data_IF_097567384976
#
_entry.id   IF_097567384976
#
_cell.length_a   1.000
_cell.length_b   1.000
_cell.length_c   1.000
_cell.angle_alpha   90.00
_cell.angle_beta   90.00
_cell.angle_gamma   90.00
#
_symmetry.space_group_name_H-M   'P 1'
#
loop_
_entity.id
_entity.type
_entity.pdbx_description
1 polymer ?
#
# COMPACT_ATOMS: atom_id res chain seq x y z
N UNK A 1 23.23 31.85 -53.69
CA UNK A 1 23.79 30.32 -54.32
C UNK A 1 23.86 29.45 -53.16
N UNK A 2 24.07 28.93 -52.45
CA UNK A 2 23.32 27.39 -52.94
C UNK A 2 22.41 27.10 -51.21
N UNK A 3 21.34 26.90 -51.78
CA UNK A 3 20.27 26.19 -50.78
C UNK A 3 20.35 24.68 -50.47
N UNK A 4 20.73 24.71 -49.18
CA UNK A 4 20.62 23.00 -48.97
C UNK A 4 19.74 22.38 -47.79
N UNK A 5 19.18 21.27 -49.18
CA UNK A 5 17.60 21.28 -48.77
C UNK A 5 17.82 19.97 -47.95
N UNK A 6 17.89 19.37 -46.98
CA UNK A 6 17.79 18.24 -45.63
C UNK A 6 15.95 18.17 -45.24
N UNK A 7 15.66 17.02 -46.66
CA UNK A 7 14.34 16.35 -46.36
C UNK A 7 14.32 15.42 -44.95
N UNK A 8 13.57 15.81 -44.09
CA UNK A 8 13.16 15.22 -43.07
C UNK A 8 11.91 14.71 -43.44
N UNK A 9 11.96 13.11 -43.59
CA UNK A 9 10.50 12.33 -43.98
C UNK A 9 10.38 12.24 -42.42
N UNK A 10 9.22 12.74 -42.49
CA UNK A 10 7.69 12.45 -41.74
C UNK A 10 6.73 11.21 -42.10
N UNK A 11 7.00 10.11 -41.26
CA UNK A 11 6.22 8.77 -41.74
C UNK A 11 4.81 8.93 -40.73
N UNK A 12 3.89 8.38 -41.20
CA UNK A 12 2.18 8.83 -41.09
C UNK A 12 2.22 7.73 -39.57
N UNK A 13 1.31 8.45 -38.34
CA UNK A 13 0.81 7.76 -37.32
C UNK A 13 0.16 6.46 -38.02
N UNK A 14 0.08 5.68 -37.48
CA UNK A 14 -0.70 4.20 -37.77
C UNK A 14 -1.37 4.44 -36.31
N UNK A 15 -2.78 4.35 -36.07
CA UNK A 15 -2.99 3.93 -34.49
C UNK A 15 -3.20 2.17 -35.02
N UNK A 16 -3.23 1.52 -33.72
CA UNK A 16 -3.84 0.50 -32.80
C UNK A 16 -3.03 -0.54 -33.16
N UNK A 17 -2.42 -1.02 -32.23
CA UNK A 17 -1.77 -2.36 -31.81
C UNK A 17 -1.56 -2.15 -30.05
N UNK A 18 -2.62 -2.57 -29.33
CA UNK A 18 -2.61 -2.81 -28.05
C UNK A 18 -1.00 -3.44 -27.56
N UNK A 19 -0.03 -2.37 -27.04
CA UNK A 19 1.48 -2.56 -25.98
C UNK A 19 0.45 -2.93 -24.52
N UNK A 20 -0.07 -4.29 -24.42
CA UNK A 20 0.00 -5.11 -23.54
C UNK A 20 1.94 -4.69 -22.61
N UNK A 21 1.40 -3.64 -22.00
CA UNK A 21 2.67 -3.94 -20.16
C UNK A 21 3.13 -4.70 -19.71
N UNK A 22 3.64 -5.88 -20.14
CA UNK A 22 4.17 -7.25 -19.85
C UNK A 22 4.88 -6.37 -18.16
N UNK A 23 4.13 -6.47 -16.80
CA UNK A 23 5.45 -6.22 -15.97
C UNK A 23 6.14 -7.56 -16.11
N UNK A 24 6.80 -8.37 -15.90
CA UNK A 24 7.72 -9.16 -16.40
C UNK A 24 8.92 -8.76 -15.32
N UNK A 25 8.53 -8.86 -14.04
CA UNK A 25 9.54 -8.79 -12.68
C UNK A 25 9.95 -9.66 -12.74
N UNK A 26 11.27 -9.92 -13.19
CA UNK A 26 11.95 -11.44 -12.88
C UNK A 26 12.66 -11.12 -11.75
N UNK A 27 12.24 -11.83 -10.80
CA UNK A 27 12.83 -12.27 -9.37
C UNK A 27 13.60 -13.57 -9.84
N UNK A 28 14.82 -13.82 -9.47
CA UNK A 28 15.54 -14.48 -9.10
C UNK A 28 15.90 -15.48 -8.35
N UNK A 29 15.97 -16.74 -8.46
CA UNK A 29 15.73 -17.91 -7.75
C UNK A 29 14.18 -18.28 -6.79
N UNK A 30 13.26 -19.66 -7.91
CA UNK A 30 13.06 -20.58 -7.41
C UNK A 30 11.87 -20.43 -6.66
N UNK A 31 10.70 -20.45 -7.49
CA UNK A 31 9.90 -21.72 -7.62
C UNK A 31 8.73 -21.55 -8.88
N UNK A 32 8.87 -22.03 -9.85
CA UNK A 32 8.37 -21.79 -11.31
C UNK A 32 7.02 -22.71 -10.59
N UNK A 33 6.06 -21.64 -10.13
CA UNK A 33 4.76 -21.97 -10.85
C UNK A 33 3.38 -20.84 -9.48
N UNK A 34 3.08 -20.44 -11.02
CA UNK A 34 1.49 -19.70 -10.97
C UNK A 34 1.72 -18.19 -10.86
N UNK A 35 2.18 -17.34 -12.11
CA UNK A 35 1.73 -16.51 -12.55
C UNK A 35 0.47 -15.82 -11.85
N UNK A 36 0.35 -16.26 -10.73
CA UNK A 36 -1.20 -15.77 -10.38
C UNK A 36 -1.71 -14.10 -11.21
N UNK A 37 -2.66 -13.83 -11.43
CA UNK A 37 -2.48 -12.50 -12.21
C UNK A 37 -3.17 -12.11 -10.97
N UNK A 38 -2.53 -11.04 -10.08
CA UNK A 38 -2.76 -10.60 -9.06
C UNK A 38 -3.23 -9.41 -9.32
N UNK A 39 -4.66 -9.13 -9.42
CA UNK A 39 -5.32 -7.79 -9.77
C UNK A 39 -4.93 -7.18 -8.75
N UNK A 40 -3.97 -5.56 -8.51
CA UNK A 40 -4.05 -4.85 -7.56
C UNK A 40 -5.23 -4.63 -6.98
N UNK A 41 -5.61 -4.46 -5.41
CA UNK A 41 -6.56 -4.24 -4.61
C UNK A 41 -6.18 -2.89 -4.45
N UNK A 42 -7.07 -1.73 -4.69
CA UNK A 42 -6.98 -0.68 -3.95
C UNK A 42 -8.00 -0.16 -3.30
N UNK A 43 -7.82 0.39 -1.98
CA UNK A 43 -9.07 1.25 -1.27
C UNK A 43 -8.43 2.51 -0.92
N UNK A 44 -9.03 3.08 -0.52
CA UNK A 44 -9.14 4.86 -0.59
C UNK A 44 -9.44 5.35 1.04
N UNK A 45 -8.66 5.54 1.72
CA UNK A 45 -9.03 6.10 3.47
C UNK A 45 -8.54 7.67 3.66
N UNK A 46 -9.58 7.40 4.89
CA UNK A 46 -10.00 9.11 5.35
C UNK A 46 -9.32 8.81 6.88
N UNK A 47 -8.84 9.83 7.82
CA UNK A 47 -8.82 9.81 8.85
C UNK A 47 -9.78 8.97 9.93
N UNK A 48 -10.91 9.00 9.75
CA UNK A 48 -12.12 7.99 9.82
C UNK A 48 -11.56 6.63 10.52
N UNK A 49 -11.25 6.17 9.15
CA UNK A 49 -10.95 4.69 9.10
C UNK A 49 -9.88 4.04 10.02
N UNK A 50 -8.95 5.39 10.67
CA UNK A 50 -8.45 5.48 11.53
C UNK A 50 -8.30 5.11 13.28
N UNK A 51 -8.61 5.96 14.09
CA UNK A 51 -8.98 6.30 15.28
C UNK A 51 -10.94 6.03 15.83
N UNK A 52 -11.26 6.47 14.32
CA UNK A 52 -12.98 6.16 14.70
C UNK A 52 -13.00 4.71 14.41
N UNK A 53 -13.02 4.02 13.74
CA UNK A 53 -12.45 2.46 13.89
C UNK A 53 -12.36 1.70 14.79
N UNK A 54 -11.24 2.04 15.88
CA UNK A 54 -11.26 2.03 17.47
C UNK A 54 -12.38 2.33 18.22
N UNK A 55 -12.61 3.17 17.99
CA UNK A 55 -14.21 3.41 19.10
C UNK A 55 -15.13 3.00 18.69
N UNK A 56 -15.66 2.41 17.12
CA UNK A 56 -16.53 1.65 17.01
C UNK A 56 -16.90 0.57 17.36
N UNK A 57 -15.06 -0.20 17.29
CA UNK A 57 -15.12 -1.62 17.72
C UNK A 57 -15.06 -1.90 19.38
N UNK A 58 -14.34 -0.55 20.35
CA UNK A 58 -14.60 -1.08 21.08
C UNK A 58 -16.15 -0.45 21.72
N UNK A 59 -17.05 0.29 21.21
CA UNK A 59 -18.28 -0.14 21.36
C UNK A 59 -19.11 -1.42 21.18
N UNK A 60 -18.70 -1.71 20.03
CA UNK A 60 -19.39 -3.15 19.94
C UNK A 60 -18.82 -3.74 20.80
N UNK A 61 -18.16 -4.21 21.13
CA UNK A 61 -17.48 -4.82 22.48
C UNK A 61 -18.06 -4.69 23.58
N UNK A 62 -18.27 -3.37 23.94
CA UNK A 62 -19.29 -3.10 25.03
C UNK A 62 -20.40 -3.14 25.04
N UNK A 63 -20.96 -3.43 24.21
CA UNK A 63 -22.33 -3.85 23.86
C UNK A 63 -22.55 -5.54 24.21
N UNK A 64 -21.69 -6.09 23.55
CA UNK A 64 -21.05 -7.53 23.74
C UNK A 64 -21.69 -7.80 25.11
N UNK A 65 -20.70 -7.23 25.95
CA UNK A 65 -20.56 -7.31 27.22
C UNK A 65 -21.96 -7.21 28.15
N UNK A 66 -22.27 -6.04 27.75
CA UNK A 66 -23.94 -5.39 28.37
C UNK A 66 -25.18 -6.45 27.88
N UNK A 67 -24.38 -6.80 26.88
CA UNK A 67 -26.02 -8.22 26.25
C UNK A 67 -25.33 -9.39 27.02
N UNK A 68 -24.39 -9.71 27.85
CA UNK A 68 -24.13 -10.66 28.72
C UNK A 68 -23.78 -12.48 26.93
N UNK A 69 -23.31 -11.59 26.21
CA UNK A 69 -22.74 -12.25 25.25
C UNK A 69 -21.24 -12.86 25.33
N UNK A 70 -20.40 -12.08 25.71
CA UNK A 70 -18.82 -11.81 26.58
C UNK A 70 -19.04 -11.33 27.89
N UNK A 71 -18.01 -11.73 28.48
CA UNK A 71 -17.46 -11.43 29.57
C UNK A 71 -16.60 -10.47 29.51
N UNK A 72 -16.29 -9.36 30.16
CA UNK A 72 -15.22 -7.92 30.08
C UNK A 72 -13.70 -8.74 29.82
N UNK A 73 -13.70 -9.56 30.99
CA UNK A 73 -12.05 -10.37 31.07
C UNK A 73 -12.04 -11.49 29.84
N UNK A 74 -12.62 -11.11 29.19
CA UNK A 74 -12.30 -11.97 27.69
C UNK A 74 -12.04 -11.16 26.18
N UNK A 75 -11.53 -10.04 26.71
CA UNK A 75 -11.44 -9.08 25.86
C UNK A 75 -9.49 -8.74 25.28
N UNK A 76 -9.49 -9.45 24.24
CA UNK A 76 -8.36 -9.61 24.18
C UNK A 76 -7.73 -8.84 22.43
N UNK A 77 -6.02 -8.51 22.69
CA UNK A 77 -5.75 -7.62 21.28
C UNK A 77 -6.12 -8.69 20.28
N UNK A 78 -6.20 -9.77 20.35
CA UNK A 78 -6.59 -10.41 18.67
C UNK A 78 -8.21 -10.40 18.71
N UNK A 79 -9.02 -10.26 19.50
CA UNK A 79 -10.48 -10.15 19.43
C UNK A 79 -10.63 -8.92 18.82
N UNK A 80 -9.83 -7.34 19.44
CA UNK A 80 -10.00 -6.14 18.47
C UNK A 80 -9.09 -6.50 17.44
N UNK A 81 -8.24 -6.84 17.39
CA UNK A 81 -7.53 -7.17 15.63
C UNK A 81 -8.63 -7.85 14.86
N UNK A 82 -9.20 -8.94 15.23
CA UNK A 82 -10.43 -9.56 14.10
C UNK A 82 -11.55 -8.78 13.85
N UNK A 83 -12.17 -7.96 14.81
CA UNK A 83 -12.70 -6.75 14.67
C UNK A 83 -12.73 -5.25 13.64
N UNK A 84 -11.44 -5.29 13.89
CA UNK A 84 -10.71 -4.07 13.06
C UNK A 84 -10.92 -4.52 11.52
N UNK A 85 -10.36 -5.88 11.47
CA UNK A 85 -9.81 -6.06 10.27
C UNK A 85 -10.88 -6.77 9.13
N UNK A 86 -12.10 -7.52 10.13
CA UNK A 86 -13.46 -7.99 9.33
C UNK A 86 -14.20 -6.47 8.89
N UNK A 87 -13.95 -5.29 9.43
CA UNK A 87 -14.95 -3.94 9.27
C UNK A 87 -14.39 -3.57 8.37
N UNK A 88 -13.03 -3.65 7.22
CA UNK A 88 -12.28 -3.13 6.13
C UNK A 88 -11.72 -3.89 5.27
N UNK A 89 -11.40 -5.17 5.79
CA UNK A 89 -10.81 -6.21 4.88
C UNK A 89 -9.47 -5.75 4.94
N UNK A 90 -8.47 -4.48 5.14
CA UNK A 90 -7.53 -4.11 4.91
C UNK A 90 -6.12 -4.71 5.82
N UNK A 91 -5.09 -5.41 5.22
CA UNK A 91 -4.21 -6.19 5.95
C UNK A 91 -3.34 -5.32 6.37
N UNK A 92 -2.90 -5.28 7.41
CA UNK A 92 -1.70 -4.04 8.09
C UNK A 92 -0.66 -3.98 7.23
N UNK A 93 -0.47 -3.28 6.76
CA UNK A 93 0.05 -2.42 5.74
C UNK A 93 1.93 -2.65 5.85
N UNK A 94 2.80 -3.34 4.95
CA UNK A 94 3.82 -3.86 5.43
C UNK A 94 4.72 -2.31 4.91
N UNK A 95 4.31 -1.75 3.95
CA UNK A 95 4.74 -0.40 3.97
C UNK A 95 4.44 0.74 3.70
N UNK A 96 4.76 2.12 4.24
CA UNK A 96 4.07 3.20 3.48
C UNK A 96 5.12 4.12 2.94
N UNK A 97 4.47 4.80 1.82
CA UNK A 97 5.71 5.60 1.02
C UNK A 97 4.86 7.13 1.37
N UNK A 98 5.01 7.88 2.55
CA UNK A 98 4.78 9.07 2.71
C UNK A 98 5.75 10.31 2.11
N UNK A 99 4.06 11.28 1.57
CA UNK A 99 4.68 11.76 0.52
C UNK A 99 4.44 13.45 0.89
N UNK A 100 5.54 14.05 1.27
CA UNK A 100 5.48 15.80 1.50
C UNK A 100 6.67 15.94 3.22
N UNK A 101 6.53 17.21 3.72
CA UNK A 101 7.67 17.57 4.35
C UNK A 101 7.48 17.55 5.97
N UNK A 102 5.87 17.01 6.04
CA UNK A 102 4.79 16.81 7.19
C UNK A 102 5.84 15.60 7.80
N UNK A 103 6.51 15.63 9.20
CA UNK A 103 7.04 14.09 9.95
C UNK A 103 5.36 13.33 10.75
N UNK A 104 4.74 13.02 9.90
CA UNK A 104 3.35 12.43 11.02
C UNK A 104 2.91 11.53 9.85
N UNK A 105 2.33 10.59 10.40
CA UNK A 105 1.17 9.50 10.13
C UNK A 105 0.03 10.23 9.71
N UNK A 106 -0.11 11.14 10.12
CA UNK A 106 -2.18 12.56 10.10
C UNK A 106 -2.90 11.78 10.79
N UNK A 107 -3.26 10.11 11.15
CA UNK A 107 -3.85 9.41 11.76
C UNK A 107 -4.48 7.91 10.73
N UNK A 108 -3.40 8.36 10.06
CA UNK A 108 -3.17 6.75 8.98
C UNK A 108 -3.09 5.89 10.24
N UNK A 109 -4.22 4.51 9.54
CA UNK A 109 -4.45 3.44 10.17
C UNK A 109 -3.67 3.00 11.81
N UNK A 110 -4.04 3.68 12.92
CA UNK A 110 -2.68 3.79 14.19
C UNK A 110 -2.40 2.72 14.44
N UNK A 111 -3.51 1.45 14.92
CA UNK A 111 -3.49 0.34 14.75
C UNK A 111 -2.55 -0.80 14.16
N UNK A 112 -3.13 -0.87 12.74
CA UNK A 112 -2.26 -1.58 11.75
C UNK A 112 -0.33 -1.12 11.31
N UNK A 113 -0.15 -0.33 11.45
CA UNK A 113 0.64 0.50 11.37
C UNK A 113 2.40 -0.33 12.02
N UNK A 114 1.20 -1.02 13.05
CA UNK A 114 2.97 -0.93 13.89
C UNK A 114 4.13 -1.79 13.72
N UNK A 115 3.94 -2.73 12.42
CA UNK A 115 5.16 -3.34 11.79
C UNK A 115 5.57 -2.88 10.36
N UNK A 116 5.06 -1.29 10.64
CA UNK A 116 5.07 -0.37 9.14
C UNK A 116 6.46 -0.28 8.71
N UNK A 117 7.22 -0.46 7.76
CA UNK A 117 7.99 0.59 7.29
C UNK A 117 7.70 1.96 6.83
N UNK A 118 8.16 2.90 7.17
CA UNK A 118 7.92 4.48 6.47
C UNK A 118 9.55 4.83 5.51
N UNK A 119 9.10 5.26 4.03
CA UNK A 119 9.58 5.60 3.70
C UNK A 119 9.38 7.20 3.01
N UNK A 120 9.97 8.03 3.29
CA UNK A 120 9.55 9.41 2.94
C UNK A 120 10.23 9.92 1.55
N UNK A 121 9.06 10.43 0.69
CA UNK A 121 9.35 10.97 -0.40
C UNK A 121 8.89 12.57 -0.31
N UNK A 122 9.83 13.94 -0.77
CA UNK A 122 9.27 15.30 -0.53
C UNK A 122 8.18 15.31 -1.45
N UNK A 123 7.77 14.63 -2.53
CA UNK A 123 6.52 15.41 -3.18
C UNK A 123 5.91 14.14 -3.95
N UNK A 124 4.67 13.90 -4.34
CA UNK A 124 4.20 13.33 -4.67
C UNK A 124 3.55 13.63 -6.23
N UNK A 125 3.82 14.68 -6.93
CA UNK A 125 4.14 15.22 -7.78
C UNK A 125 5.25 14.89 -8.94
N UNK A 126 5.16 14.12 -9.96
CA UNK A 126 6.53 13.77 -10.86
C UNK A 126 7.06 12.37 -10.12
N UNK A 127 6.88 11.46 -9.85
CA UNK A 127 7.18 10.38 -9.02
C UNK A 127 7.27 9.28 -10.17
N UNK A 128 8.71 9.11 -10.36
CA UNK A 128 9.39 8.86 -11.45
C UNK A 128 9.17 6.67 -11.26
N UNK A 129 9.17 5.92 -11.86
CA UNK A 129 9.41 4.85 -12.05
C UNK A 129 10.67 4.46 -11.30
N UNK A 130 12.05 5.11 -11.19
CA UNK A 130 13.08 4.92 -10.59
C UNK A 130 13.15 5.31 -8.88
N UNK A 131 12.25 6.93 -8.94
CA UNK A 131 11.94 7.04 -7.76
C UNK A 131 10.92 5.88 -6.55
N UNK A 132 9.70 5.17 -7.10
CA UNK A 132 8.91 4.00 -6.69
C UNK A 132 10.35 2.54 -6.50
N UNK A 133 11.04 2.31 -7.22
CA UNK A 133 11.97 1.24 -7.64
C UNK A 133 12.64 1.64 -6.42
N UNK A 134 13.55 2.60 -6.22
CA UNK A 134 14.41 2.89 -4.98
C UNK A 134 13.49 2.82 -4.09
N UNK A 135 12.48 3.06 -3.40
CA UNK A 135 11.56 2.92 -2.41
C UNK A 135 11.42 1.61 -1.85
N UNK A 136 11.29 0.61 -3.13
CA UNK A 136 10.80 -0.81 -3.04
C UNK A 136 12.07 -1.79 -2.94
N UNK A 137 13.45 -1.42 -3.06
CA UNK A 137 14.44 -1.51 -2.87
C UNK A 137 14.92 -1.63 -1.53
N UNK A 138 14.83 -0.13 -1.17
CA UNK A 138 15.01 0.17 0.50
C UNK A 138 14.39 -0.84 1.39
N UNK A 139 12.70 -1.05 0.81
CA UNK A 139 11.91 -2.01 1.46
C UNK A 139 12.34 -3.32 1.47
N UNK A 140 12.91 -3.77 0.36
CA UNK A 140 13.23 -5.06 0.58
C UNK A 140 14.45 -5.53 0.89
N UNK A 141 15.44 -4.15 1.51
CA UNK A 141 16.71 -4.68 2.01
C UNK A 141 16.51 -4.77 3.57
N UNK A 142 15.63 -4.41 4.12
CA UNK A 142 14.97 -3.98 5.62
C UNK A 142 14.62 -5.33 6.58
N UNK A 143 15.41 -5.14 7.28
CA UNK A 143 15.42 -6.67 8.50
C UNK A 143 14.41 -5.96 9.81
N UNK A 144 13.23 -7.17 9.37
CA UNK A 144 12.49 -6.73 10.52
C UNK A 144 12.81 -8.24 11.71
N UNK A 145 13.54 -7.64 13.34
CA UNK A 145 13.32 -8.07 13.81
C UNK A 145 12.76 -8.96 15.14
N UNK A 146 11.66 -8.32 14.55
CA UNK A 146 10.46 -9.14 15.44
C UNK A 146 10.48 -9.23 16.72
N UNK A 147 11.52 -8.18 17.95
CA UNK A 147 11.52 -8.72 19.21
C UNK A 147 12.96 -9.43 19.33
N UNK A 148 13.74 -10.30 18.32
CA UNK A 148 14.38 -11.24 18.54
C UNK A 148 15.74 -10.52 18.53
#
# INVERSE_FOLDING_TARGET
MRKRNTHISSKPWSPDARDRLRFDFVTSCLCVRAVVSCRPSVKVLSPEDGKQSIVQAAQQLCRSVENRERSSRDISVSMLDLLLRESKSVPDPELVVKFGPVNSTLGFLPWHIRLTEFISLPSHRDVSYEDLLGVLRRFGSCQQRLGQ
#
